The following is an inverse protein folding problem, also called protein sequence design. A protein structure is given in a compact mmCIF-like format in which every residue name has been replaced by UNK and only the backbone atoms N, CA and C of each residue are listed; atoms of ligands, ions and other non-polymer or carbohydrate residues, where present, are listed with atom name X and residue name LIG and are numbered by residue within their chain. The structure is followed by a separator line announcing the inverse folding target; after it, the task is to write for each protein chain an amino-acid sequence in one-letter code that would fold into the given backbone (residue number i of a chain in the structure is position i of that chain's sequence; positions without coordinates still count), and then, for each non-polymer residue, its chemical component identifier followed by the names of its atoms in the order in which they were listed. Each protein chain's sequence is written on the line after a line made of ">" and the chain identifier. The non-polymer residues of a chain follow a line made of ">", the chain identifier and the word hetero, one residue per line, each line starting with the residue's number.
data_IF_056914121361
#
_entry.id   IF_056914121361
#
_cell.length_a   1.000
_cell.length_b   1.000
_cell.length_c   1.000
_cell.angle_alpha   90.00
_cell.angle_beta   90.00
_cell.angle_gamma   90.00
#
_symmetry.space_group_name_H-M   'P 1'
#
loop_
_entity.id
_entity.type
_entity.pdbx_description
1 polymer ?
#
# COMPACT_ATOMS: atom_id res chain seq x y z
N UNK A 1 -10.37 3.57 7.41
CA UNK A 1 -9.18 2.42 7.15
C UNK A 1 -9.27 1.23 8.35
N UNK A 2 -9.39 -0.05 8.17
CA UNK A 2 -9.50 -1.11 8.29
C UNK A 2 -8.30 -1.33 9.52
N UNK A 3 -8.43 -1.60 11.21
CA UNK A 3 -8.12 -1.32 12.21
C UNK A 3 -7.20 -2.62 12.11
N UNK A 4 -5.75 -2.60 12.57
CA UNK A 4 -4.69 -3.85 12.90
C UNK A 4 -5.40 -4.13 14.24
N UNK A 5 -4.79 -5.55 14.73
CA UNK A 5 -4.62 -5.86 15.94
C UNK A 5 -3.65 -4.88 16.74
N UNK A 6 -3.64 -4.59 18.28
CA UNK A 6 -2.57 -3.71 18.60
C UNK A 6 -1.35 -5.04 18.86
N UNK A 7 -0.13 -4.35 18.27
CA UNK A 7 0.87 -5.31 18.65
C UNK A 7 1.51 -5.86 19.84
N UNK A 8 0.57 -5.45 20.81
CA UNK A 8 0.26 -6.53 22.13
C UNK A 8 -0.52 -7.84 22.20
N UNK A 9 -1.41 -7.74 21.03
CA UNK A 9 -2.13 -8.67 21.57
C UNK A 9 -2.32 -9.16 20.19
N UNK A 10 -0.95 -9.62 20.00
CA UNK A 10 -0.39 -10.70 18.34
C UNK A 10 0.36 -12.21 19.31
N UNK A 11 -0.54 -12.44 19.98
CA UNK A 11 0.00 -13.67 20.36
C UNK A 11 -0.42 -14.82 19.76
N UNK A 12 -1.51 -15.02 18.26
CA UNK A 12 -2.13 -15.92 17.76
C UNK A 12 -1.64 -15.54 16.42
N UNK A 13 -1.81 -17.36 15.69
CA UNK A 13 -0.96 -16.81 14.23
C UNK A 13 -2.27 -16.14 13.48
N UNK A 14 -3.49 -16.49 13.61
CA UNK A 14 -4.38 -15.77 13.19
C UNK A 14 -4.19 -14.36 12.64
N UNK A 15 -3.82 -13.67 14.02
CA UNK A 15 -4.13 -12.09 14.12
C UNK A 15 -2.61 -12.00 13.52
N UNK A 16 -1.59 -12.59 13.41
CA UNK A 16 -0.26 -12.29 13.06
C UNK A 16 -0.56 -12.44 11.41
N UNK A 17 -1.41 -13.34 10.69
CA UNK A 17 -1.60 -13.30 9.73
C UNK A 17 -2.23 -12.43 8.97
N UNK A 18 -3.89 -11.83 10.08
CA UNK A 18 -4.59 -10.98 9.45
C UNK A 18 -3.63 -9.56 9.40
N UNK A 19 -2.58 -9.23 10.19
CA UNK A 19 -1.70 -7.82 10.56
C UNK A 19 -0.95 -7.37 8.91
N UNK A 20 -0.05 -8.99 9.00
CA UNK A 20 0.58 -9.02 8.44
C UNK A 20 -0.51 -8.76 6.35
N UNK A 21 -1.28 -9.45 5.79
CA UNK A 21 -2.34 -9.40 4.80
C UNK A 21 -2.57 -7.30 5.05
N UNK A 22 -2.88 -7.15 5.94
CA UNK A 22 -3.85 -5.51 5.69
C UNK A 22 -2.13 -4.57 5.51
N UNK A 23 -1.38 -4.74 6.44
CA UNK A 23 -0.07 -4.27 5.78
C UNK A 23 0.32 -4.68 4.30
N UNK A 24 0.53 -5.77 4.01
CA UNK A 24 0.90 -5.64 2.67
C UNK A 24 -0.46 -5.06 1.49
N UNK A 25 -1.43 -4.56 1.92
CA UNK A 25 -2.27 -4.26 1.32
C UNK A 25 -2.10 -2.78 1.14
N UNK A 26 -2.34 -2.24 2.16
CA UNK A 26 -1.22 -1.08 2.57
C UNK A 26 -0.45 -1.00 1.88
N UNK A 27 0.86 -1.22 1.80
CA UNK A 27 2.02 -0.97 0.76
C UNK A 27 1.63 -0.92 -0.20
N UNK A 28 0.95 -1.92 -1.05
CA UNK A 28 0.93 -1.70 -2.64
C UNK A 28 -0.14 -0.72 -2.82
N UNK A 29 -0.90 -0.31 -1.80
CA UNK A 29 -1.87 1.18 -2.23
C UNK A 29 -0.76 2.24 -2.19
N UNK A 30 0.24 2.23 -1.34
CA UNK A 30 0.88 3.33 -0.68
C UNK A 30 2.39 3.59 -1.94
N UNK A 31 2.67 2.36 -2.54
CA UNK A 31 3.47 2.32 -3.60
C UNK A 31 2.99 2.59 -5.02
N UNK A 32 1.65 2.12 -5.41
CA UNK A 32 0.86 2.47 -6.60
C UNK A 32 1.22 4.25 -6.64
N UNK A 33 0.70 4.95 -5.00
CA UNK A 33 0.40 6.52 -5.17
C UNK A 33 1.90 6.59 -5.25
N UNK A 34 3.08 6.05 -4.78
CA UNK A 34 4.26 7.03 -5.03
C UNK A 34 4.85 6.55 -6.46
N UNK A 35 4.44 5.78 -6.88
CA UNK A 35 4.79 5.81 -7.95
C UNK A 35 4.16 6.64 -9.23
N UNK A 36 3.03 7.00 -8.84
CA UNK A 36 2.28 8.10 -9.82
C UNK A 36 2.56 9.42 -9.57
N UNK A 37 3.34 10.09 -7.71
CA UNK A 37 3.23 10.79 -7.35
C UNK A 37 4.76 11.29 -7.46
N UNK A 38 5.94 10.68 -8.10
CA UNK A 38 6.85 10.98 -8.29
C UNK A 38 7.35 11.84 -9.57
N UNK A 39 6.71 11.32 -10.60
CA UNK A 39 6.88 11.91 -11.57
C UNK A 39 6.09 13.27 -11.80
N UNK A 40 4.99 13.46 -11.23
CA UNK A 40 4.26 14.09 -10.97
C UNK A 40 3.63 15.31 -9.71
N UNK A 41 4.19 16.48 -9.92
CA UNK A 41 4.96 17.51 -8.95
C UNK A 41 3.58 17.69 -8.81
N UNK A 42 2.28 17.56 -9.65
CA UNK A 42 0.69 18.07 -8.71
C UNK A 42 0.39 17.47 -7.92
N UNK A 43 0.94 16.12 -7.16
CA UNK A 43 0.33 15.35 -6.39
C UNK A 43 1.18 15.55 -5.10
N UNK A 44 2.17 16.84 -4.60
CA UNK A 44 2.96 17.14 -3.53
C UNK A 44 2.45 18.17 -3.48
N UNK A 45 1.39 19.04 -3.54
CA UNK A 45 0.81 19.72 -3.36
C UNK A 45 -0.81 20.44 -3.44
N UNK A 46 -1.17 21.24 -2.80
CA UNK A 46 -2.16 21.51 -2.58
C UNK A 46 -2.89 21.65 -4.52
N UNK A 47 -4.05 20.48 -4.63
CA UNK A 47 -4.53 20.49 -6.23
C UNK A 47 -5.58 21.85 -5.86
N UNK A 48 -5.07 23.04 -6.60
CA UNK A 48 -6.53 23.94 -7.22
C UNK A 48 -6.80 24.11 -8.03
N UNK A 49 -7.84 23.27 -8.23
CA UNK A 49 -8.54 22.95 -9.23
C UNK A 49 -10.06 21.94 -8.83
N UNK A 50 -11.16 22.34 -9.67
CA UNK A 50 -12.73 21.95 -8.79
C UNK A 50 -12.76 20.26 -8.70
N UNK A 51 -12.94 20.06 -7.96
CA UNK A 51 -13.28 18.26 -7.56
C UNK A 51 -14.00 18.25 -8.78
N UNK A 52 -14.62 18.70 -9.76
CA UNK A 52 -15.18 17.48 -11.20
C UNK A 52 -14.08 17.05 -12.20
N UNK A 53 -12.92 17.74 -12.08
CA UNK A 53 -11.66 17.51 -12.64
C UNK A 53 -10.46 17.05 -12.36
N UNK A 54 -10.87 16.19 -11.19
CA UNK A 54 -9.75 15.54 -10.63
C UNK A 54 -9.60 14.42 -11.01
N UNK A 55 -10.54 14.10 -11.36
CA UNK A 55 -10.48 12.36 -12.29
C UNK A 55 -9.88 12.36 -13.44
N UNK A 56 -10.05 13.46 -14.41
CA UNK A 56 -9.22 13.92 -15.63
C UNK A 56 -7.85 13.70 -15.39
N UNK A 57 -7.25 14.36 -13.98
CA UNK A 57 -5.95 14.54 -13.96
C UNK A 57 -5.29 13.57 -13.52
N UNK A 58 -6.09 12.50 -12.56
CA UNK A 58 -5.54 11.11 -12.41
C UNK A 58 -5.19 10.14 -13.85
N UNK A 59 -6.92 10.39 -14.44
CA UNK A 59 -6.48 9.73 -15.53
C UNK A 59 -5.56 10.00 -16.65
N UNK A 60 -5.11 11.12 -16.56
CA UNK A 60 -4.08 11.73 -17.85
C UNK A 60 -2.63 11.24 -17.17
N UNK A 61 -2.32 11.57 -15.66
CA UNK A 61 -1.28 11.31 -14.93
C UNK A 61 -0.93 9.43 -15.38
N UNK A 62 -1.90 8.87 -15.17
CA UNK A 62 -1.89 7.28 -15.46
C UNK A 62 -1.39 7.08 -17.02
N UNK A 63 -2.64 7.72 -17.97
CA UNK A 63 -1.86 7.79 -19.39
C UNK A 63 -0.61 7.70 -19.55
N UNK A 64 0.23 9.12 -19.63
CA UNK A 64 1.23 9.58 -19.16
C UNK A 64 2.29 8.43 -18.50
N UNK A 65 1.74 7.93 -17.81
CA UNK A 65 2.83 7.23 -16.70
C UNK A 65 3.08 5.80 -17.54
N UNK A 66 1.72 5.29 -18.77
CA UNK A 66 1.89 4.33 -19.77
C UNK A 66 2.63 4.66 -20.33
N UNK A 67 2.41 5.70 -21.26
CA UNK A 67 3.52 5.95 -22.15
C UNK A 67 4.66 6.32 -22.04
N UNK A 68 5.16 6.71 -20.81
CA UNK A 68 6.49 7.11 -20.51
C UNK A 68 7.34 5.86 -20.52
N UNK A 69 6.72 4.71 -19.72
CA UNK A 69 6.89 3.60 -19.35
C UNK A 69 7.57 2.69 -21.10
N UNK A 70 6.82 2.74 -21.91
CA UNK A 70 6.25 2.17 -22.86
C UNK A 70 7.75 2.98 -23.75
N UNK A 71 7.84 4.20 -24.27
CA UNK A 71 8.81 4.92 -25.00
C UNK A 71 9.67 4.74 -23.93
N UNK A 72 10.55 5.48 -22.96
CA UNK A 72 11.74 5.73 -22.46
C UNK A 72 11.53 5.22 -20.80
N UNK A 73 11.54 3.95 -21.14
CA UNK A 73 11.84 3.25 -19.20
C UNK A 73 12.82 3.20 -18.95
N UNK A 74 14.08 2.86 -19.49
CA UNK A 74 15.51 3.41 -19.38
C UNK A 74 16.08 5.21 -18.06
N UNK A 75 14.79 5.89 -18.71
CA UNK A 75 15.45 7.10 -18.43
C UNK A 75 14.34 7.39 -17.50
N UNK A 76 12.87 7.08 -17.83
CA UNK A 76 11.09 7.17 -16.67
C UNK A 76 11.61 6.21 -15.40
N UNK A 77 11.86 5.26 -15.27
CA UNK A 77 11.79 4.28 -14.37
C UNK A 77 12.30 3.22 -14.40
N UNK A 78 13.91 4.11 -14.10
CA UNK A 78 15.08 2.77 -13.95
C UNK A 78 14.87 1.39 -13.19
N UNK A 79 15.47 0.42 -13.11
CA UNK A 79 14.71 -0.13 -11.88
C UNK A 79 15.27 -0.26 -10.31
N UNK A 80 15.92 0.95 -10.61
CA UNK A 80 16.77 1.56 -9.05
C UNK A 80 15.46 2.39 -8.13
N UNK A 81 14.53 2.82 -9.12
CA UNK A 81 13.76 3.62 -8.62
C UNK A 81 12.70 2.75 -7.29
N UNK A 82 12.20 1.81 -7.83
CA UNK A 82 10.63 1.22 -7.35
C UNK A 82 11.22 -0.37 -6.69
N UNK A 83 10.22 -0.32 -5.26
CA UNK A 83 10.51 -1.07 -4.57
C UNK A 83 10.40 -2.58 -5.43
N UNK A 84 11.51 -3.32 -4.95
CA UNK A 84 11.06 -5.22 -5.48
C UNK A 84 11.25 -5.71 -4.16
N UNK A 85 9.60 -6.78 -4.77
CA UNK A 85 9.65 -7.60 -3.78
C UNK A 85 10.11 -9.14 -4.19
N UNK A 86 10.99 -9.86 -3.20
CA UNK A 86 11.88 -10.79 -3.56
C UNK A 86 10.44 -12.11 -2.89
N UNK A 87 9.92 -12.74 -3.60
CA UNK A 87 8.65 -13.64 -2.64
C UNK A 87 9.56 -14.91 -2.75
N UNK A 88 10.41 -15.48 -2.86
CA UNK A 88 11.27 -16.94 -2.35
C UNK A 88 11.53 -16.79 -1.20
N UNK A 89 12.04 -15.31 -0.79
CA UNK A 89 12.74 -15.22 0.58
C UNK A 89 12.35 -14.32 1.61
N UNK A 90 10.97 -13.55 1.18
CA UNK A 90 10.31 -12.51 1.52
C UNK A 90 11.17 -11.16 2.04
N UNK A 91 12.18 -11.07 1.36
CA UNK A 91 12.80 -9.68 1.43
C UNK A 91 12.11 -8.85 0.48
N UNK A 92 12.34 -7.44 0.50
CA UNK A 92 11.68 -6.13 -0.25
C UNK A 92 13.18 -5.51 -0.34
N UNK A 93 12.97 -4.80 -1.77
CA UNK A 93 14.21 -3.44 -1.57
C UNK A 93 13.75 -2.78 -1.52
N UNK A 94 13.76 -1.66 -0.98
CA UNK A 94 13.11 -0.38 -0.82
C UNK A 94 13.63 0.13 -2.26
N UNK A 95 13.11 0.75 -2.84
CA UNK A 95 13.50 1.73 -4.26
C UNK A 95 13.58 3.28 -3.90
N UNK A 96 14.35 4.03 -4.70
CA UNK A 96 14.95 5.51 -4.44
C UNK A 96 13.32 6.32 -3.88
N UNK A 97 12.37 5.88 -4.64
CA UNK A 97 11.48 6.69 -4.51
C UNK A 97 10.92 6.61 -3.27
N UNK A 98 10.94 5.37 -2.40
CA UNK A 98 10.46 4.95 -1.46
C UNK A 98 10.78 5.44 -0.21
N UNK A 99 12.50 6.13 -0.49
CA UNK A 99 13.18 6.67 0.83
C UNK A 99 13.41 8.37 0.41
N UNK A 100 13.06 8.84 -0.72
CA UNK A 100 12.68 9.99 -0.86
C UNK A 100 11.51 10.59 -0.77
N UNK A 101 10.35 10.35 -0.52
CA UNK A 101 9.61 10.46 -0.59
C UNK A 101 8.74 11.49 -0.18
N UNK A 102 8.60 13.12 -0.55
CA UNK A 102 7.76 13.62 0.12
C UNK A 102 5.96 13.84 0.62
N UNK A 103 5.61 12.37 0.53
CA UNK A 103 3.98 12.21 0.59
C UNK A 103 4.35 12.04 2.05
N UNK A 104 3.17 12.91 2.78
CA UNK A 104 2.71 13.02 4.30
C UNK A 104 2.19 11.27 4.60
N UNK A 105 2.81 10.32 5.17
CA UNK A 105 2.41 9.53 5.88
C UNK A 105 0.96 9.63 6.14
N UNK A 106 0.31 8.49 5.83
CA UNK A 106 -1.00 8.40 6.20
C UNK A 106 -1.36 8.38 7.61
N UNK A 107 -2.25 9.61 8.27
CA UNK A 107 -2.53 9.82 9.40
C UNK A 107 -3.40 8.93 10.38
N UNK A 108 -2.55 8.49 11.42
CA UNK A 108 -3.39 7.56 12.22
C UNK A 108 -4.30 7.96 13.11
N UNK A 109 -5.07 8.28 11.92
CA UNK A 109 -6.56 8.93 12.75
C UNK A 109 -7.50 8.38 14.12
N UNK A 110 -6.69 6.98 14.07
CA UNK A 110 -7.87 6.39 14.98
C UNK A 110 -7.26 5.99 16.40
N UNK A 111 -6.72 6.19 17.47
CA UNK A 111 -6.43 5.85 18.63
C UNK A 111 -7.61 5.57 19.50
N UNK A 112 -9.16 5.87 18.68
CA UNK A 112 -9.98 5.76 19.50
C UNK A 112 -10.55 3.87 19.52
N UNK A 113 -11.05 3.15 20.26
CA UNK A 113 -11.85 2.00 20.39
C UNK A 113 -12.23 2.58 18.66
N UNK A 114 -12.67 1.01 18.03
CA UNK A 114 -13.19 0.66 17.15
C UNK A 114 -14.72 0.58 17.48
N UNK A 115 -15.91 0.56 16.57
CA UNK A 115 -16.99 0.27 16.79
C UNK A 115 -17.40 -1.33 16.95
N UNK A 116 -18.15 -2.36 17.22
CA UNK A 116 -18.17 -3.56 17.38
C UNK A 116 -18.46 -4.20 15.72
N UNK A 117 -19.08 -3.38 15.22
CA UNK A 117 -19.55 -3.79 13.67
C UNK A 117 -17.71 -3.69 13.02
N UNK A 118 -17.14 -2.69 13.22
CA UNK A 118 -15.59 -2.79 12.54
C UNK A 118 -14.95 -3.81 13.64
N UNK A 119 -14.96 -4.22 14.20
CA UNK A 119 -14.62 -5.77 15.30
C UNK A 119 -14.76 -6.64 14.51
N UNK A 120 -16.28 -6.81 14.32
CA UNK A 120 -16.73 -8.01 13.61
C UNK A 120 -16.18 -7.95 12.39
N UNK A 121 -16.28 -7.25 11.66
CA UNK A 121 -15.46 -7.19 10.17
C UNK A 121 -14.15 -7.53 10.32
N UNK A 122 -13.47 -7.18 11.20
CA UNK A 122 -11.94 -7.59 11.56
C UNK A 122 -11.93 -9.08 11.63
N UNK A 123 -12.39 -9.35 12.65
CA UNK A 123 -13.04 -10.96 12.95
C UNK A 123 -13.35 -12.09 11.91
N UNK A 124 -13.87 -11.31 10.96
CA UNK A 124 -14.16 -12.36 9.87
C UNK A 124 -13.09 -12.25 8.72
N UNK A 125 -12.83 -11.22 8.39
CA UNK A 125 -11.60 -10.80 7.38
C UNK A 125 -10.25 -11.83 8.13
N UNK A 126 -9.74 -12.27 9.13
CA UNK A 126 -8.79 -12.65 10.41
C UNK A 126 -9.33 -14.02 9.83
N UNK A 127 -10.62 -14.75 10.39
CA UNK A 127 -11.10 -16.16 10.08
C UNK A 127 -11.24 -16.98 8.31
N UNK A 128 -11.35 -15.84 7.47
CA UNK A 128 -11.29 -16.12 5.78
C UNK A 128 -9.99 -16.02 5.72
N UNK A 129 -9.05 -15.26 5.98
CA UNK A 129 -7.67 -14.98 5.66
C UNK A 129 -6.48 -16.70 5.97
N UNK A 130 -7.09 -17.04 7.17
CA UNK A 130 -6.74 -18.22 7.62
C UNK A 130 -7.63 -19.83 6.91
N UNK A 131 -8.15 -19.53 6.73
CA UNK A 131 -9.09 -20.44 5.86
C UNK A 131 -9.20 -20.42 4.47
N UNK A 132 -10.67 -20.25 3.73
CA UNK A 132 -10.71 -20.02 2.40
C UNK A 132 -9.64 -19.10 1.36
N UNK A 133 -9.33 -18.30 2.14
CA UNK A 133 -8.28 -17.34 1.58
C UNK A 133 -7.27 -17.00 1.67
N UNK A 134 -6.75 -18.54 2.74
CA UNK A 134 -5.28 -18.33 2.50
C UNK A 134 -4.54 -18.86 1.21
N UNK A 135 -3.12 -17.72 1.41
CA UNK A 135 -1.82 -17.94 0.46
C UNK A 135 -1.02 -18.40 0.83
N UNK A 136 -0.27 -19.42 0.03
CA UNK A 136 0.94 -20.65 0.10
C UNK A 136 2.37 -19.42 0.73
N UNK A 137 2.14 -18.08 -0.15
CA UNK A 137 3.29 -17.22 1.03
C UNK A 137 3.14 -16.56 2.20
N UNK A 138 2.14 -17.08 3.31
CA UNK A 138 1.67 -15.85 4.08
C UNK A 138 2.37 -16.44 5.40
N UNK A 139 2.82 -17.70 5.66
CA UNK A 139 3.47 -18.52 6.50
C UNK A 139 4.87 -18.05 6.61
N UNK A 140 5.58 -17.39 5.52
CA UNK A 140 7.25 -17.13 5.39
C UNK A 140 6.85 -15.63 5.80
N UNK A 141 6.43 -14.50 5.81
CA UNK A 141 6.86 -13.20 6.75
C UNK A 141 6.02 -13.12 8.43
N UNK A 142 5.41 -14.12 8.73
CA UNK A 142 5.16 -13.94 10.36
C UNK A 142 5.48 -14.77 10.61
N UNK A 143 7.08 -14.45 11.42
CA UNK A 143 7.67 -14.90 12.66
C UNK A 143 7.34 -14.67 13.78
#
# INVERSE_FOLDING_TARGET
>A
MIKPFRQADLNTYEKKIYNYRVSRARRIVENAFGILASPFRIFHTEINIEPKNIDSVVMACCALHNYLTETNQASYSPPEILDREFFDNGTIIQGVTSADSEMIDLDRRYQGNITNAAKKTREDFMNYFVNGGQVPRQDNFIR
#
